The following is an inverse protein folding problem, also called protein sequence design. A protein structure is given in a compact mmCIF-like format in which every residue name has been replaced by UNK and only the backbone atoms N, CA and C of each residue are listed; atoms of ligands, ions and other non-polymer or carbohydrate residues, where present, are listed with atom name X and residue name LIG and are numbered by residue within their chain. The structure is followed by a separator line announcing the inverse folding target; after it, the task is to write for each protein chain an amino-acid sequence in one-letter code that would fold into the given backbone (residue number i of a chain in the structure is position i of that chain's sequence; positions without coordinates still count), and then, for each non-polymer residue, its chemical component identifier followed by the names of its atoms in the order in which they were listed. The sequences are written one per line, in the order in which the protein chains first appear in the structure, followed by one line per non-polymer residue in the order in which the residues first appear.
data_IF_888228363247
#
_entry.id   IF_888228363247
#
_cell.length_a   1.000
_cell.length_b   1.000
_cell.length_c   1.000
_cell.angle_alpha   90.00
_cell.angle_beta   90.00
_cell.angle_gamma   90.00
#
_symmetry.space_group_name_H-M   'P 1'
#
loop_
_entity.id
_entity.type
_entity.pdbx_description
1 polymer ?
#
# COMPACT_ATOMS: atom_id res chain seq x y z
N UNK A 1 11.15 9.61 4.96
CA UNK A 1 12.51 10.54 4.27
C UNK A 1 13.36 9.74 3.48
N UNK A 2 13.55 10.04 2.29
CA UNK A 2 14.21 9.01 1.39
C UNK A 2 15.72 8.71 2.20
N UNK A 3 16.18 7.15 2.20
CA UNK A 3 17.25 6.89 2.13
C UNK A 3 18.51 7.71 1.97
N UNK A 4 19.70 7.90 2.31
CA UNK A 4 20.79 8.26 2.72
C UNK A 4 21.92 7.50 1.41
N UNK A 5 22.39 8.42 0.63
CA UNK A 5 24.09 7.69 -0.17
C UNK A 5 22.98 7.21 -1.25
N UNK A 6 24.00 6.33 -1.98
CA UNK A 6 23.59 5.65 -3.01
C UNK A 6 22.17 4.27 -3.14
N UNK A 7 21.25 4.50 -1.77
CA UNK A 7 20.20 3.84 -2.45
C UNK A 7 19.86 4.41 -3.44
N UNK A 8 18.60 3.06 -4.05
CA UNK A 8 17.88 3.35 -5.04
C UNK A 8 16.49 4.10 -4.70
N UNK A 9 16.01 5.60 -5.28
CA UNK A 9 15.48 6.09 -4.70
C UNK A 9 14.00 6.16 -5.68
N UNK A 10 14.03 5.63 -6.98
CA UNK A 10 13.00 5.49 -7.51
C UNK A 10 11.35 4.77 -7.58
N UNK A 11 10.80 5.13 -7.07
CA UNK A 11 9.37 4.80 -7.20
C UNK A 11 8.64 4.97 -8.61
N UNK A 12 8.85 3.72 -8.76
CA UNK A 12 8.50 3.16 -10.18
C UNK A 12 6.52 3.15 -10.11
N UNK A 13 6.04 4.03 -10.94
CA UNK A 13 4.74 3.37 -11.18
C UNK A 13 4.37 2.26 -11.98
N UNK A 14 3.55 1.23 -11.10
CA UNK A 14 3.21 0.24 -11.85
C UNK A 14 1.57 -0.07 -12.05
N UNK A 15 0.85 0.08 -13.03
CA UNK A 15 -0.33 -0.73 -13.29
C UNK A 15 -0.67 -1.91 -13.25
N UNK A 16 0.17 -2.94 -13.36
CA UNK A 16 0.51 -4.36 -13.25
C UNK A 16 0.29 -4.43 -11.69
N UNK A 17 0.35 -3.65 -10.46
CA UNK A 17 0.66 -4.48 -9.35
C UNK A 17 -0.31 -3.83 -8.49
N UNK A 18 -0.52 -5.12 -7.65
CA UNK A 18 -1.69 -4.68 -6.30
C UNK A 18 -1.03 -4.53 -5.21
N UNK A 19 0.58 -4.32 -5.03
CA UNK A 19 1.29 -3.88 -3.83
C UNK A 19 2.48 -2.74 -3.64
N UNK A 20 2.42 -2.30 -2.95
CA UNK A 20 3.45 -1.05 -3.11
C UNK A 20 5.29 -2.21 -2.49
N UNK A 21 6.08 -1.78 -3.00
CA UNK A 21 7.47 -2.46 -2.75
C UNK A 21 8.43 -1.24 -2.60
N UNK A 22 8.99 -1.38 -1.46
CA UNK A 22 10.39 -1.04 -1.42
C UNK A 22 11.85 -1.35 -0.74
N UNK A 23 12.67 -1.60 -1.63
CA UNK A 23 14.01 -2.13 -1.87
C UNK A 23 15.12 -1.81 -0.50
N UNK A 24 14.62 -0.93 0.35
CA UNK A 24 15.41 0.02 1.87
C UNK A 24 14.78 -0.03 2.29
N UNK A 25 15.36 -0.18 3.92
CA UNK A 25 14.62 -0.53 5.60
C UNK A 25 14.67 0.80 5.73
N UNK A 26 15.48 1.75 5.46
CA UNK A 26 15.28 3.07 5.71
C UNK A 26 13.83 4.22 5.07
N UNK A 27 13.39 3.53 4.39
CA UNK A 27 11.87 3.91 3.62
C UNK A 27 11.01 3.94 4.60
N UNK A 28 10.96 3.44 6.05
CA UNK A 28 10.01 2.95 6.61
C UNK A 28 9.94 3.45 7.74
N UNK A 29 8.78 4.50 8.01
CA UNK A 29 8.37 4.77 9.12
C UNK A 29 8.22 3.69 10.55
N UNK A 30 6.95 2.80 9.96
CA UNK A 30 6.66 1.70 10.79
C UNK A 30 6.98 0.35 10.19
N UNK A 31 7.71 0.10 10.48
CA UNK A 31 7.80 -1.88 10.13
C UNK A 31 7.82 -2.97 10.74
N UNK A 32 7.37 -3.80 10.45
CA UNK A 32 7.01 -5.19 11.07
C UNK A 32 7.78 -6.48 10.11
N UNK A 33 9.14 -7.13 10.61
CA UNK A 33 9.36 -8.20 10.11
C UNK A 33 7.95 -9.10 10.08
N UNK A 34 8.28 -9.83 8.78
CA UNK A 34 6.38 -10.74 8.31
C UNK A 34 7.27 -10.98 6.93
N UNK A 35 8.16 -12.33 7.12
CA UNK A 35 7.87 -13.34 5.89
C UNK A 35 6.44 -13.43 4.92
N UNK A 36 6.89 -12.73 3.78
CA UNK A 36 5.92 -12.92 2.81
C UNK A 36 6.30 -13.40 1.67
N UNK A 37 5.55 -13.93 0.44
CA UNK A 37 5.72 -13.98 -0.80
C UNK A 37 5.11 -13.03 -1.50
N UNK A 38 6.19 -12.88 -2.69
CA UNK A 38 5.72 -11.68 -3.96
C UNK A 38 5.50 -12.18 -5.46
N UNK A 39 4.98 -12.18 -5.80
CA UNK A 39 4.52 -12.94 -7.39
C UNK A 39 4.56 -11.76 -8.85
N UNK A 40 4.60 -12.42 -9.58
CA UNK A 40 4.80 -11.36 -10.92
C UNK A 40 3.54 -11.70 -11.76
N UNK A 41 2.89 -11.06 -12.22
CA UNK A 41 1.73 -11.17 -13.16
C UNK A 41 2.31 -11.35 -14.44
N UNK A 42 3.37 -11.23 -14.94
CA UNK A 42 4.54 -11.82 -16.22
C UNK A 42 4.83 -13.07 -16.16
N UNK A 43 5.49 -13.94 -14.71
CA UNK A 43 6.48 -15.01 -14.41
C UNK A 43 5.70 -16.12 -13.64
N UNK A 44 5.79 -16.97 -14.02
CA UNK A 44 5.36 -17.95 -12.52
C UNK A 44 6.64 -17.56 -11.61
N UNK A 45 7.31 -16.83 -11.72
CA UNK A 45 8.54 -16.58 -10.75
C UNK A 45 8.16 -16.17 -9.16
N UNK A 46 8.47 -16.50 -7.91
CA UNK A 46 8.05 -15.73 -6.97
C UNK A 46 9.35 -15.21 -6.28
N UNK A 47 9.15 -14.54 -5.55
CA UNK A 47 10.51 -13.44 -4.78
C UNK A 47 9.51 -13.15 -3.18
N UNK A 48 10.35 -12.86 -2.67
CA UNK A 48 10.19 -12.86 -1.14
C UNK A 48 10.46 -11.59 -0.26
N UNK A 49 9.19 -11.14 0.70
CA UNK A 49 9.63 -9.39 1.47
C UNK A 49 9.16 -10.29 2.84
N UNK A 50 10.64 -9.77 3.48
CA UNK A 50 10.84 -9.46 4.55
C UNK A 50 10.15 -9.04 5.63
N UNK A 51 9.43 -7.97 5.44
CA UNK A 51 8.28 -7.47 6.04
C UNK A 51 7.43 -6.70 5.28
N UNK A 52 6.37 -5.73 5.88
CA UNK A 52 5.45 -5.10 5.87
C UNK A 52 5.67 -3.88 6.76
N UNK A 53 5.21 -2.75 6.02
CA UNK A 53 5.48 -1.54 6.59
C UNK A 53 4.40 -0.30 6.48
N UNK A 54 4.60 0.96 6.90
CA UNK A 54 4.02 2.21 6.47
C UNK A 54 5.40 3.22 5.83
N UNK A 55 5.34 3.91 4.70
CA UNK A 55 6.31 4.68 4.25
C UNK A 55 5.87 6.07 3.80
N UNK A 56 6.14 7.05 4.08
CA UNK A 56 5.79 7.99 4.19
C UNK A 56 6.87 9.05 2.84
N UNK A 57 6.25 9.45 1.57
CA UNK A 57 6.93 10.26 0.55
C UNK A 57 6.36 11.19 0.30
N UNK A 58 7.81 12.35 0.25
CA UNK A 58 7.67 13.76 -0.16
C UNK A 58 7.37 14.13 -1.31
N UNK A 59 6.13 14.36 -2.33
CA UNK A 59 6.07 14.68 -3.22
C UNK A 59 5.92 15.92 -4.09
N UNK A 60 6.87 16.27 -5.35
CA UNK A 60 6.53 17.72 -5.56
C UNK A 60 5.39 18.31 -6.14
N UNK A 61 4.77 18.83 -5.54
CA UNK A 61 3.08 19.33 -6.61
C UNK A 61 3.05 20.50 -8.07
N UNK A 62 4.20 20.95 -7.55
CA UNK A 62 4.88 21.96 -8.90
C UNK A 62 6.49 21.93 -9.35
N UNK A 63 6.31 21.73 -10.70
CA UNK A 63 7.73 21.41 -10.92
C UNK A 63 9.11 22.50 -10.59
N UNK A 64 10.24 21.87 -9.92
CA UNK A 64 10.98 22.74 -9.26
C UNK A 64 12.16 23.82 -10.28
N UNK A 65 11.02 25.05 -9.93
CA UNK A 65 11.79 25.90 -10.88
C UNK A 65 12.93 27.00 -10.05
N UNK A 66 13.33 26.87 -8.85
CA UNK A 66 15.07 27.32 -7.73
C UNK A 66 14.59 28.81 -7.54
N UNK A 67 13.50 28.86 -7.62
CA UNK A 67 13.04 30.47 -7.51
C UNK A 67 12.46 30.86 -6.32
N UNK A 68 11.78 29.62 -5.52
CA UNK A 68 10.60 29.53 -4.18
C UNK A 68 10.27 28.49 -3.23
N UNK A 69 9.37 28.62 -2.55
CA UNK A 69 8.96 27.78 -1.40
C UNK A 69 8.52 26.50 -2.29
N UNK A 70 9.03 25.34 -2.51
CA UNK A 70 8.40 24.60 -3.33
C UNK A 70 6.73 23.79 -2.63
N UNK A 71 5.89 23.67 -2.95
CA UNK A 71 4.76 23.15 -2.55
C UNK A 71 5.09 21.66 -2.88
N UNK A 72 4.82 20.92 -1.85
CA UNK A 72 5.10 19.33 -1.46
C UNK A 72 3.72 19.04 -0.98
N UNK A 73 3.68 17.72 -1.07
CA UNK A 73 2.32 17.00 -0.43
C UNK A 73 3.24 15.78 0.08
N UNK A 74 2.62 14.91 1.08
CA UNK A 74 3.28 13.97 1.89
C UNK A 74 1.94 12.54 1.61
N UNK A 75 2.57 11.90 0.80
CA UNK A 75 2.05 10.52 0.51
C UNK A 75 2.56 9.13 1.15
N UNK A 76 1.27 8.97 2.03
CA UNK A 76 1.73 7.57 2.80
C UNK A 76 1.11 6.64 2.44
N UNK A 77 2.06 5.71 2.19
CA UNK A 77 1.44 4.02 1.54
C UNK A 77 1.70 2.93 2.94
N UNK A 78 0.37 2.39 2.92
CA UNK A 78 0.38 1.75 4.05
C UNK A 78 0.41 -0.15 3.27
N UNK A 79 0.95 -0.92 3.93
CA UNK A 79 0.93 -2.03 3.57
C UNK A 79 2.14 -2.38 2.53
N UNK A 80 3.06 -1.69 2.29
CA UNK A 80 4.74 -1.96 1.47
C UNK A 80 5.14 -2.86 2.10
N UNK A 81 5.67 -3.59 1.23
CA UNK A 81 6.44 -4.84 1.28
C UNK A 81 7.80 -4.52 1.13
N UNK A 82 8.97 -4.97 1.99
CA UNK A 82 10.29 -4.40 2.58
C UNK A 82 10.90 -5.90 1.80
N UNK A 83 11.28 -5.76 0.36
CA UNK A 83 12.09 -6.87 -0.45
C UNK A 83 13.95 -5.95 -1.07
N UNK A 84 14.68 -6.41 -0.23
CA UNK A 84 16.28 -5.43 -0.32
C UNK A 84 16.18 -6.21 -1.93
N UNK A 85 16.36 -7.36 -2.02
CA UNK A 85 16.41 -7.75 -3.70
C UNK A 85 16.14 -6.90 -4.83
N UNK A 86 14.94 -6.23 -4.71
CA UNK A 86 14.33 -5.72 -6.01
C UNK A 86 15.13 -4.13 -6.48
N UNK A 87 15.04 -4.34 -7.52
CA UNK A 87 15.96 -2.91 -8.40
C UNK A 87 15.61 -2.04 -8.38
N UNK A 88 14.60 -1.75 -7.94
CA UNK A 88 13.92 -0.06 -7.57
C UNK A 88 12.61 -0.74 -6.50
N UNK A 89 12.22 0.76 -6.04
CA UNK A 89 10.60 0.38 -5.31
C UNK A 89 9.84 0.97 -6.65
N UNK A 90 8.22 0.01 -5.76
CA UNK A 90 7.39 0.35 -6.83
C UNK A 90 6.01 0.91 -5.91
N UNK A 91 5.95 1.72 -6.89
CA UNK A 91 4.29 2.30 -6.40
C UNK A 91 3.14 1.83 -7.30
N UNK A 92 2.65 0.58 -6.43
CA UNK A 92 0.95 0.27 -7.17
C UNK A 92 0.20 1.13 -7.63
N UNK A 93 -0.39 1.14 -8.25
CA UNK A 93 -1.27 2.34 -8.88
C UNK A 93 -2.76 1.99 -8.45
N UNK A 94 -2.97 0.33 -8.54
CA UNK A 94 -3.85 -0.33 -7.74
C UNK A 94 -4.18 -0.76 -6.36
N UNK A 95 -3.05 -0.27 -6.02
CA UNK A 95 -3.32 -0.43 -4.26
C UNK A 95 -3.86 1.48 -3.71
N UNK A 96 -4.10 2.13 -5.01
CA UNK A 96 -4.14 3.53 -4.46
C UNK A 96 -5.96 3.38 -4.91
N UNK A 97 -7.32 3.55 -4.28
CA UNK A 97 -7.95 3.74 -5.40
C UNK A 97 -8.72 5.24 -5.59
N UNK A 98 -9.36 5.23 -6.74
CA UNK A 98 -9.81 6.53 -7.33
C UNK A 98 -8.27 7.13 -7.73
N UNK A 99 -7.28 6.95 -7.93
CA UNK A 99 -6.12 7.25 -8.62
C UNK A 99 -5.48 7.59 -9.81
N UNK A 100 -5.57 9.00 -10.51
CA UNK A 100 -5.25 9.06 -11.64
C UNK A 100 -3.99 9.66 -12.17
N UNK A 101 -3.83 9.49 -13.89
CA UNK A 101 -2.62 10.13 -13.70
C UNK A 101 -2.83 11.02 -15.09
N UNK A 102 -2.28 12.30 -15.49
CA UNK A 102 -2.00 12.78 -17.00
C UNK A 102 -0.55 12.03 -17.40
N UNK A 103 -0.40 11.99 -18.50
CA UNK A 103 0.38 11.03 -19.34
C UNK A 103 0.96 12.34 -20.34
N UNK A 104 2.03 12.34 -20.57
CA UNK A 104 2.74 13.50 -21.56
C UNK A 104 4.31 14.09 -21.22
N UNK A 105 4.90 12.68 -20.33
CA UNK A 105 6.34 13.28 -20.36
C UNK A 105 6.85 13.74 -18.48
N UNK A 106 7.80 14.07 -18.96
CA UNK A 106 8.15 14.90 -17.03
C UNK A 106 7.46 16.02 -16.67
N UNK A 107 7.19 16.28 -15.87
CA UNK A 107 5.62 16.79 -15.39
C UNK A 107 4.39 16.36 -14.99
N UNK A 108 4.55 15.61 -15.86
CA UNK A 108 2.89 14.63 -15.69
C UNK A 108 2.31 14.22 -14.14
N UNK A 109 1.16 14.72 -14.23
CA UNK A 109 0.20 14.48 -12.98
C UNK A 109 -0.43 14.16 -12.24
N UNK A 110 -0.14 13.03 -11.13
CA UNK A 110 -0.84 12.44 -10.36
C UNK A 110 -1.78 13.04 -9.21
N UNK A 111 -3.19 12.96 -9.68
CA UNK A 111 -4.23 13.18 -9.39
C UNK A 111 -5.27 12.05 -8.51
N UNK A 112 -5.72 12.78 -7.10
CA UNK A 112 -6.92 12.60 -6.61
C UNK A 112 -8.22 11.88 -7.26
N UNK A 113 -8.65 11.23 -7.59
CA UNK A 113 -9.90 11.33 -8.93
C UNK A 113 -11.02 11.94 -8.00
N UNK A 114 -11.20 11.48 -6.31
CA UNK A 114 -12.41 11.71 -5.70
C UNK A 114 -12.34 13.26 -5.29
N UNK A 115 -11.31 13.98 -5.10
CA UNK A 115 -11.13 15.62 -5.04
C UNK A 115 -10.56 16.49 -5.93
N UNK A 116 -10.38 15.75 -7.01
CA UNK A 116 -9.37 16.08 -8.05
C UNK A 116 -7.83 17.04 -8.35
N UNK A 117 -7.49 16.60 -7.31
CA UNK A 117 -6.66 17.27 -6.74
C UNK A 117 -5.30 16.94 -6.74
N UNK A 118 -4.09 17.55 -7.61
CA UNK A 118 -2.68 17.18 -7.81
C UNK A 118 -2.87 17.16 -6.52
N UNK A 119 -1.74 15.42 -6.35
CA UNK A 119 -1.17 15.19 -5.53
C UNK A 119 0.17 14.79 -5.46
N UNK A 120 0.84 14.80 -6.55
CA UNK A 120 2.22 14.71 -6.50
C UNK A 120 2.54 14.68 -8.53
N UNK A 121 3.63 15.25 -8.86
CA UNK A 121 4.12 14.77 -10.05
C UNK A 121 4.82 14.01 -10.54
N UNK A 122 5.16 13.10 -11.77
CA UNK A 122 5.52 11.88 -12.45
C UNK A 122 6.72 12.45 -13.25
N UNK A 123 7.78 11.47 -13.52
CA UNK A 123 9.15 11.58 -14.13
C UNK A 123 8.96 10.72 -15.51
N UNK A 124 9.28 11.04 -16.27
CA UNK A 124 9.08 10.00 -17.58
C UNK A 124 10.84 9.65 -17.92
N UNK A 125 11.55 8.96 -17.35
CA UNK A 125 12.86 8.51 -17.92
C UNK A 125 13.02 7.38 -18.90
N UNK A 126 13.11 6.10 -18.19
CA UNK A 126 12.68 4.61 -18.84
C UNK A 126 11.82 4.33 -18.11
N UNK A 127 11.05 4.47 -17.10
CA UNK A 127 9.68 4.36 -16.87
C UNK A 127 9.18 5.71 -16.00
N UNK A 128 7.80 5.53 -16.13
CA UNK A 128 7.13 6.37 -15.22
C UNK A 128 7.61 6.38 -13.61
N UNK A 129 8.30 6.80 -12.96
CA UNK A 129 8.29 6.92 -11.70
C UNK A 129 7.32 8.31 -10.78
N UNK A 130 7.56 8.09 -9.57
CA UNK A 130 7.01 9.41 -8.76
C UNK A 130 7.99 10.31 -8.69
N UNK A 131 7.99 11.62 -8.51
CA UNK A 131 9.22 12.86 -8.62
C UNK A 131 8.74 13.29 -7.23
N UNK A 132 9.99 12.61 -6.42
CA UNK A 132 9.65 12.88 -4.63
C UNK A 132 10.87 14.21 -4.71
N UNK A 133 10.75 14.85 -3.69
CA UNK A 133 11.86 15.90 -3.15
C UNK A 133 12.83 15.43 -2.88
N UNK A 134 13.91 16.27 -3.40
CA UNK A 134 14.79 15.90 -3.77
C UNK A 134 16.02 15.36 -4.39
N UNK A 135 14.97 14.65 -5.69
CA UNK A 135 15.58 14.08 -7.02
C UNK A 135 15.37 15.21 -7.80
N UNK A 136 16.46 14.94 -9.02
CA UNK A 136 16.72 15.87 -9.90
C UNK A 136 15.55 15.26 -10.96
N UNK A 137 14.89 16.48 -12.13
CA UNK A 137 14.07 15.98 -12.88
C UNK A 137 15.45 14.98 -14.21
N UNK A 138 14.52 13.95 -14.96
CA UNK A 138 15.14 13.33 -15.60
C UNK A 138 16.73 11.97 -15.40
N UNK A 139 16.45 11.87 -14.22
CA UNK A 139 17.25 10.88 -13.39
C UNK A 139 16.58 10.03 -12.92
N UNK A 140 17.22 8.33 -13.23
CA UNK A 140 16.97 7.14 -12.80
C UNK A 140 17.94 6.28 -12.15
N UNK A 141 17.81 5.60 -11.50
CA UNK A 141 18.61 4.36 -11.54
C UNK A 141 18.41 2.79 -12.22
N UNK A 142 17.79 3.18 -13.08
CA UNK A 142 17.13 1.96 -14.13
C UNK A 142 18.40 2.32 -15.52
N UNK A 143 18.96 1.38 -15.91
CA UNK A 143 19.59 1.18 -16.97
C UNK A 143 18.73 2.03 -17.87
N UNK A 144 19.25 3.01 -18.85
CA UNK A 144 18.44 3.46 -19.71
C UNK A 144 18.28 3.08 -21.23
N UNK A 145 19.04 2.21 -21.38
CA UNK A 145 18.98 1.19 -22.72
C UNK A 145 17.95 -0.27 -22.22
N UNK A 146 18.17 -0.60 -21.06
CA UNK A 146 17.47 -1.81 -20.35
C UNK A 146 15.71 -1.88 -20.33
N UNK A 147 15.26 -3.25 -21.13
CA UNK A 147 13.24 -3.58 -21.56
C UNK A 147 13.35 -4.05 -19.79
N UNK A 148 12.26 -2.68 -19.29
CA UNK A 148 11.73 -3.28 -18.09
C UNK A 148 10.14 -3.87 -18.57
N UNK A 149 9.97 -4.89 -17.55
CA UNK A 149 8.44 -4.78 -17.14
C UNK A 149 8.68 -5.34 -15.76
N UNK A 150 8.21 -4.00 -14.95
CA UNK A 150 8.64 -4.28 -13.48
C UNK A 150 6.79 -3.89 -12.57
N UNK A 151 6.64 -5.24 -12.05
CA UNK A 151 5.79 -5.75 -11.32
C UNK A 151 5.98 -5.95 -10.08
N UNK A 152 4.54 -5.88 -8.79
CA UNK A 152 4.50 -6.71 -7.92
C UNK A 152 3.62 -7.10 -7.65
N UNK A 153 3.23 -8.36 -7.80
CA UNK A 153 1.74 -9.33 -7.02
C UNK A 153 1.67 -9.84 -5.45
N UNK A 154 1.51 -9.27 -4.82
CA UNK A 154 1.20 -9.66 -3.79
C UNK A 154 0.00 -10.81 -3.33
N UNK A 155 0.48 -11.84 -3.05
CA UNK A 155 -1.17 -13.12 -3.45
C UNK A 155 -1.93 -12.82 -1.79
N UNK A 156 -3.63 -13.23 -2.83
CA UNK A 156 -4.26 -13.05 -1.55
C UNK A 156 -4.12 -14.08 -0.33
N UNK A 157 -3.39 -15.00 -0.74
CA UNK A 157 -3.76 -16.04 0.87
C UNK A 157 -1.99 -15.35 1.71
N UNK A 158 -1.04 -14.95 1.05
CA UNK A 158 -0.01 -14.21 2.25
C UNK A 158 -1.11 -12.84 2.52
N UNK A 159 -1.09 -11.95 1.65
CA UNK A 159 -2.26 -10.87 2.06
C UNK A 159 -3.31 -11.20 3.44
N UNK A 160 -4.13 -11.69 3.12
CA UNK A 160 -4.78 -12.61 4.23
C UNK A 160 -4.14 -13.02 5.53
N UNK A 161 -3.15 -13.60 5.51
CA UNK A 161 -2.18 -13.94 6.81
C UNK A 161 -1.91 -12.60 7.61
N UNK A 162 -1.09 -11.71 6.62
CA UNK A 162 -1.09 -10.26 7.15
C UNK A 162 -2.31 -9.58 8.16
N UNK A 163 -3.27 -9.68 7.05
CA UNK A 163 -4.39 -8.86 7.78
C UNK A 163 -5.04 -9.44 9.38
N UNK A 164 -4.73 -10.59 9.19
CA UNK A 164 -4.90 -12.03 10.84
C UNK A 164 -3.79 -11.63 11.19
N UNK A 165 -2.82 -11.17 11.17
CA UNK A 165 -1.58 -10.93 12.49
C UNK A 165 -2.47 -9.25 12.62
N UNK A 166 -2.16 -8.33 11.65
CA UNK A 166 -2.84 -7.44 12.37
C UNK A 166 -4.43 -7.16 13.53
N UNK A 167 -4.93 -7.55 13.23
CA UNK A 167 -6.61 -8.15 14.58
C UNK A 167 -5.77 -8.48 14.97
N UNK A 168 -4.67 -8.95 16.19
CA UNK A 168 -4.43 -9.50 17.16
C UNK A 168 -4.41 -8.34 17.87
N UNK A 169 -3.64 -7.03 17.72
CA UNK A 169 -3.75 -6.06 17.90
C UNK A 169 -4.54 -4.68 18.36
N UNK A 170 -5.60 -4.82 17.22
CA UNK A 170 -6.41 -3.87 16.64
C UNK A 170 -7.77 -3.78 17.95
N UNK A 171 -7.91 -2.86 18.42
CA UNK A 171 -8.47 -2.05 19.60
C UNK A 171 -9.84 -1.24 19.05
N UNK A 172 -9.58 -0.70 17.47
CA UNK A 172 -10.46 -0.27 17.30
C UNK A 172 -11.92 -0.18 16.93
N UNK A 173 -13.00 0.07 17.26
CA UNK A 173 -13.90 0.08 17.32
C UNK A 173 -14.56 -0.29 15.75
N UNK A 174 -16.17 -0.69 15.51
CA UNK A 174 -16.34 -1.10 14.51
C UNK A 174 -16.37 -0.56 12.99
N UNK A 175 -15.50 -0.92 11.72
CA UNK A 175 -15.73 0.24 10.81
C UNK A 175 -16.90 0.03 10.17
N UNK A 176 -17.11 1.03 9.47
CA UNK A 176 -18.95 1.17 8.51
C UNK A 176 -18.73 -0.17 7.64
N UNK A 177 -18.08 -0.71 7.30
CA UNK A 177 -17.95 -1.88 6.53
C UNK A 177 -18.26 -3.26 7.65
N UNK A 178 -17.70 -3.43 8.90
CA UNK A 178 -17.59 -4.19 9.77
C UNK A 178 -19.38 -4.17 10.28
N UNK A 179 -19.37 -3.32 10.36
CA UNK A 179 -20.87 -2.76 10.94
C UNK A 179 -22.08 -3.12 9.92
N UNK A 180 -22.01 -2.87 8.88
CA UNK A 180 -22.97 -3.23 7.69
C UNK A 180 -22.78 -4.86 7.74
N UNK A 181 -21.51 -5.88 7.56
CA UNK A 181 -21.64 -7.30 7.85
C UNK A 181 -22.48 -7.71 8.93
N UNK A 182 -21.90 -6.82 10.02
CA UNK A 182 -23.19 -7.02 11.33
C UNK A 182 -24.53 -7.56 11.02
N UNK A 183 -25.36 -5.80 10.52
CA UNK A 183 -26.43 -5.96 9.85
C UNK A 183 -26.95 -6.61 9.66
N UNK A 184 -26.12 -7.41 8.48
CA UNK A 184 -26.35 -7.85 7.42
C UNK A 184 -26.82 -9.63 7.72
N UNK A 185 -26.27 -9.98 8.95
CA UNK A 185 -26.06 -11.17 9.52
C UNK A 185 -26.39 -11.67 10.58
N UNK A 186 -26.28 -10.92 11.29
CA UNK A 186 -26.95 -10.86 13.01
C UNK A 186 -27.82 -9.67 13.06
N UNK A 187 -27.85 -8.50 12.08
CA UNK A 187 -28.77 -7.35 12.81
C UNK A 187 -27.99 -6.25 13.33
N UNK A 188 -27.02 -7.03 14.68
CA UNK A 188 -26.20 -5.51 15.08
C UNK A 188 -25.30 -6.28 16.45
N UNK A 189 -24.80 -5.56 16.62
CA UNK A 189 -23.33 -6.36 17.60
C UNK A 189 -23.78 -6.82 18.84
N UNK A 190 -25.08 -6.49 19.67
CA UNK A 190 -25.50 -6.89 20.81
C UNK A 190 -26.35 -8.33 20.40
N UNK A 191 -26.82 -9.01 19.25
CA UNK A 191 -27.65 -10.21 18.57
C UNK A 191 -26.17 -10.63 17.80
N UNK A 192 -24.88 -10.30 18.22
CA UNK A 192 -23.67 -11.36 17.69
C UNK A 192 -23.31 -11.38 18.93
N UNK A 193 -22.77 -10.68 20.00
CA UNK A 193 -21.66 -10.10 21.16
C UNK A 193 -22.99 -11.77 21.97
N UNK A 194 -24.13 -11.73 22.58
CA UNK A 194 -24.83 -12.70 23.53
C UNK A 194 -25.13 -13.97 23.16
N UNK A 195 -25.38 -14.84 21.96
CA UNK A 195 -25.55 -15.90 21.58
C UNK A 195 -24.16 -16.37 21.31
N UNK A 196 -22.64 -15.70 21.83
CA UNK A 196 -21.82 -16.36 21.42
C UNK A 196 -21.02 -16.48 22.70
N UNK A 197 -22.11 -16.27 24.16
CA UNK A 197 -21.76 -16.41 25.61
C UNK A 197 -20.93 -15.46 25.83
N UNK A 198 -20.68 -14.10 25.21
CA UNK A 198 -20.02 -12.87 25.47
C UNK A 198 -21.47 -11.44 26.40
N UNK A 199 -20.59 -10.93 27.08
CA UNK A 199 -21.75 -9.53 27.98
C UNK A 199 -21.73 -8.48 27.30
N UNK A 200 -22.61 -8.17 26.85
CA UNK A 200 -22.58 -6.55 25.78
C UNK A 200 -21.68 -5.36 26.82
N UNK A 201 -21.78 -5.68 28.20
CA UNK A 201 -21.30 -4.30 29.07
C UNK A 201 -19.80 -4.70 29.69
N UNK A 202 -18.93 -5.80 29.15
CA UNK A 202 -18.04 -6.21 29.10
C UNK A 202 -17.07 -5.98 28.04
N UNK A 203 -15.96 -5.07 28.33
CA UNK A 203 -15.19 -4.41 27.12
C UNK A 203 -14.51 -5.74 26.30
N UNK A 204 -13.97 -6.77 26.93
CA UNK A 204 -12.81 -7.57 26.95
C UNK A 204 -13.76 -8.79 25.59
N UNK A 205 -14.70 -8.74 26.44
CA UNK A 205 -16.02 -9.67 25.69
C UNK A 205 -16.41 -9.31 24.38
N UNK A 206 -16.37 -8.07 24.19
CA UNK A 206 -16.19 -7.19 22.92
C UNK A 206 -15.36 -6.95 21.83
N UNK A 207 -14.21 -7.29 22.48
CA UNK A 207 -12.98 -6.71 21.98
C UNK A 207 -12.81 -8.19 21.31
N UNK A 208 -13.23 -9.66 21.56
CA UNK A 208 -12.96 -10.99 21.22
C UNK A 208 -14.30 -10.80 20.47
N UNK A 209 -15.32 -10.42 20.12
CA UNK A 209 -16.57 -10.29 19.59
C UNK A 209 -15.87 -9.52 17.79
N UNK A 210 -15.02 -8.51 18.35
CA UNK A 210 -14.76 -7.51 16.90
C UNK A 210 -13.81 -7.92 16.14
N UNK A 211 -12.52 -8.84 17.05
CA UNK A 211 -11.91 -9.93 16.87
C UNK A 211 -11.87 -11.02 15.73
N UNK A 212 -13.36 -11.72 15.93
CA UNK A 212 -13.99 -12.80 15.39
C UNK A 212 -14.43 -12.44 14.24
N UNK A 213 -15.30 -10.96 14.16
CA UNK A 213 -16.08 -10.29 13.27
C UNK A 213 -15.16 -10.23 11.92
N UNK A 214 -13.80 -9.35 12.54
CA UNK A 214 -12.71 -9.47 11.60
C UNK A 214 -11.94 -10.16 11.01
N UNK A 215 -12.32 -11.90 12.06
CA UNK A 215 -11.48 -12.83 10.88
C UNK A 215 -11.96 -13.50 10.25
N UNK A 216 -13.65 -13.11 10.30
CA UNK A 216 -14.61 -13.93 9.79
C UNK A 216 -14.86 -13.06 8.19
N UNK A 217 -14.69 -11.88 8.19
CA UNK A 217 -14.81 -11.29 6.80
C UNK A 217 -13.63 -11.48 6.22
N UNK A 218 -12.69 -11.14 6.48
CA UNK A 218 -11.21 -12.05 5.81
C UNK A 218 -11.28 -12.82 5.25
N UNK A 219 -11.75 -14.02 5.98
CA UNK A 219 -11.84 -15.46 5.54
C UNK A 219 -12.70 -15.98 4.21
N UNK A 220 -14.05 -15.04 4.72
CA UNK A 220 -15.25 -14.86 3.63
C UNK A 220 -14.61 -14.35 2.29
N UNK A 221 -13.89 -13.32 2.42
CA UNK A 221 -13.43 -12.54 0.71
C UNK A 221 -12.29 -13.48 0.17
N UNK A 222 -11.67 -14.11 0.96
CA UNK A 222 -10.89 -15.22 0.03
C UNK A 222 -11.74 -16.59 -0.35
N UNK A 223 -12.38 -16.84 0.64
CA UNK A 223 -13.70 -17.90 0.08
C UNK A 223 -14.01 -17.42 -1.61
N UNK A 224 -14.40 -16.52 -1.03
CA UNK A 224 -15.54 -16.03 -2.40
C UNK A 224 -14.44 -15.96 -3.61
N UNK A 225 -13.24 -16.01 -4.00
CA UNK A 225 -12.51 -15.96 -5.01
C UNK A 225 -11.92 -17.25 -5.96
N UNK A 226 -12.53 -18.52 -4.32
CA UNK A 226 -12.51 -19.75 -5.58
C UNK A 226 -13.72 -20.64 -5.46
N UNK A 227 -14.74 -19.92 -5.51
CA UNK A 227 -15.93 -20.35 -6.02
C UNK A 227 -16.13 -19.82 -7.24
#
# INVERSE_FOLDING_TARGET
MAPTGDAVKDWVWSNASNVHVANNREWFTIYTPFPTNIGSIMTSDTSKAEGVGTVELDMHLEPDTGTGETKTHKLILHNVLYAPHYICNIFASQAVPNLSGTWGGTGSQLIDGSTGQCIGLLDLVTLYKLWLVGQQAGQSSLDPTGHYVINAYWPEVDRRAWELHNIAGDTEPYTKKETAWLKKHWENEWHFVVPHGGKMHDEEDRRKARTQVRTTIINERVARMYR
#
